data_IF_037602877293
#
_entry.id   IF_037602877293
#
_cell.length_a   1.000
_cell.length_b   1.000
_cell.length_c   1.000
_cell.angle_alpha   90.00
_cell.angle_beta   90.00
_cell.angle_gamma   90.00
#
_symmetry.space_group_name_H-M   'P 1'
#
loop_
_entity.id
_entity.type
_entity.pdbx_description
1 polymer ?
#
# COMPACT_ATOMS: atom_id res chain seq x y z
N UNK A 1 -5.72 5.04 21.02
CA UNK A 1 -4.45 4.57 20.36
C UNK A 1 -3.93 6.13 19.42
N UNK A 2 -2.68 6.35 19.95
CA UNK A 2 -2.15 7.54 18.89
C UNK A 2 -0.80 6.88 18.13
N UNK A 3 -1.18 6.68 16.54
CA UNK A 3 -0.74 6.16 15.70
C UNK A 3 0.07 7.64 15.18
N UNK A 4 1.15 7.27 15.09
CA UNK A 4 2.46 8.39 14.45
C UNK A 4 2.83 8.18 13.02
N UNK A 5 2.57 8.90 12.24
CA UNK A 5 3.15 8.85 10.60
C UNK A 5 4.76 8.19 10.55
N UNK A 6 5.88 8.82 11.59
CA UNK A 6 6.84 8.55 11.67
C UNK A 6 7.08 7.52 12.27
N UNK A 7 6.26 6.28 12.94
CA UNK A 7 6.13 4.73 12.95
C UNK A 7 6.04 4.04 11.83
N UNK A 8 5.87 4.67 10.78
CA UNK A 8 6.15 4.01 9.12
C UNK A 8 7.30 3.82 8.43
N UNK A 9 9.05 4.98 9.07
CA UNK A 9 10.09 5.30 8.58
C UNK A 9 10.77 3.57 8.23
N UNK A 10 10.25 2.84 8.69
CA UNK A 10 10.82 1.02 8.39
C UNK A 10 10.74 0.84 7.30
N UNK A 11 9.09 1.25 6.81
CA UNK A 11 9.00 1.08 5.11
C UNK A 11 9.39 1.65 4.11
N UNK A 12 10.66 2.76 4.53
CA UNK A 12 11.15 3.60 3.10
C UNK A 12 12.06 2.87 2.49
N UNK A 13 11.82 2.90 1.24
CA UNK A 13 13.03 1.74 0.30
C UNK A 13 11.70 1.90 -1.04
N UNK A 14 12.72 1.10 -1.35
CA UNK A 14 12.59 0.22 -3.49
C UNK A 14 12.62 -0.97 -2.76
N UNK A 15 11.10 -1.28 -3.27
CA UNK A 15 10.93 -2.77 -3.31
C UNK A 15 10.61 -3.44 -4.49
N UNK A 16 11.07 -4.84 -4.47
CA UNK A 16 10.75 -5.24 -5.71
C UNK A 16 9.89 -6.99 -5.46
N UNK A 17 9.01 -7.02 -6.27
CA UNK A 17 8.33 -8.45 -6.03
C UNK A 17 7.88 -9.15 -7.20
N UNK A 18 7.77 -10.45 -6.99
CA UNK A 18 7.34 -11.75 -7.99
C UNK A 18 6.28 -12.04 -8.06
N UNK A 19 5.22 -12.80 -9.01
CA UNK A 19 4.66 -13.58 -8.69
C UNK A 19 4.55 -14.41 -9.88
N UNK A 20 5.05 -15.28 -9.89
CA UNK A 20 5.08 -16.35 -11.37
C UNK A 20 6.29 -15.19 -12.35
N UNK A 21 5.28 -15.27 -13.55
CA UNK A 21 6.00 -14.51 -14.80
C UNK A 21 6.08 -12.86 -14.49
N UNK A 22 5.02 -12.52 -13.51
CA UNK A 22 4.79 -10.95 -12.89
C UNK A 22 5.95 -10.16 -11.95
N UNK A 23 6.19 -9.33 -12.06
CA UNK A 23 6.94 -8.39 -11.40
C UNK A 23 6.05 -7.31 -11.03
N UNK A 24 6.77 -6.66 -9.70
CA UNK A 24 5.86 -6.23 -8.83
C UNK A 24 7.08 -4.76 -8.61
N UNK A 25 6.66 -3.31 -8.46
CA UNK A 25 7.72 -2.64 -8.10
C UNK A 25 7.11 -1.79 -6.81
N UNK A 26 7.53 -1.48 -5.60
CA UNK A 26 6.87 -0.77 -4.76
C UNK A 26 8.06 0.46 -4.49
N UNK A 27 7.59 1.78 -4.34
CA UNK A 27 8.68 2.85 -3.76
C UNK A 27 8.24 3.67 -2.43
N UNK A 28 8.79 3.64 -1.45
CA UNK A 28 8.27 4.54 -0.54
C UNK A 28 8.96 6.00 0.31
N UNK A 29 9.13 6.93 -0.13
CA UNK A 29 9.92 7.97 0.06
C UNK A 29 9.99 8.49 1.78
N UNK A 30 10.63 9.44 1.90
CA UNK A 30 10.85 9.73 2.60
C UNK A 30 9.90 10.49 3.68
N UNK A 31 9.19 10.72 4.80
CA UNK A 31 7.94 11.69 4.86
C UNK A 31 8.68 13.13 5.07
N UNK A 32 7.42 14.26 4.59
CA UNK A 32 7.78 15.14 4.00
C UNK A 32 6.34 16.18 4.88
N UNK A 33 6.60 16.91 5.83
CA UNK A 33 5.31 17.01 6.54
C UNK A 33 4.36 16.13 7.25
N UNK A 34 3.30 16.12 6.84
CA UNK A 34 2.38 15.33 7.29
C UNK A 34 1.93 14.30 6.29
N UNK A 35 2.60 13.74 5.61
CA UNK A 35 2.56 12.70 4.53
C UNK A 35 3.71 12.17 4.07
N UNK A 36 3.79 10.66 4.13
CA UNK A 36 4.72 9.95 3.10
C UNK A 36 4.23 9.23 1.85
N UNK A 37 4.74 9.85 0.76
CA UNK A 37 4.42 9.22 -0.59
C UNK A 37 5.11 7.65 -1.09
N UNK A 38 4.26 7.17 -1.82
CA UNK A 38 4.73 5.91 -2.47
C UNK A 38 4.29 6.09 -3.60
N UNK A 39 4.19 4.80 -4.67
CA UNK A 39 3.92 4.60 -6.09
C UNK A 39 4.37 2.93 -5.89
N UNK A 40 2.93 2.20 -6.89
CA UNK A 40 3.36 1.15 -6.67
C UNK A 40 3.16 0.69 -8.63
N UNK A 41 4.04 -0.48 -9.02
CA UNK A 41 3.43 -0.75 -10.33
C UNK A 41 3.81 -2.11 -10.49
N UNK A 42 2.08 -2.78 -11.19
CA UNK A 42 2.42 -4.28 -11.41
C UNK A 42 2.44 -4.52 -13.18
N UNK A 43 4.13 -5.08 -13.46
CA UNK A 43 3.97 -5.77 -14.68
C UNK A 43 3.23 -7.49 -14.71
N UNK A 44 2.23 -7.33 -15.33
CA UNK A 44 1.52 -8.71 -15.92
C UNK A 44 2.90 -9.38 -17.35
N UNK A 45 3.11 -10.42 -17.45
CA UNK A 45 4.03 -10.70 -18.19
C UNK A 45 5.05 -9.77 -18.97
N UNK A 46 4.55 -9.21 -19.95
CA UNK A 46 5.35 -8.08 -20.78
C UNK A 46 4.76 -6.55 -21.03
N UNK A 47 2.93 -6.83 -20.10
CA UNK A 47 2.40 -5.42 -20.51
C UNK A 47 2.56 -5.08 -19.24
N UNK A 48 2.64 -3.65 -18.62
CA UNK A 48 1.81 -3.02 -17.48
C UNK A 48 0.76 -3.13 -17.25
N UNK A 49 0.00 -3.96 -15.92
CA UNK A 49 -1.17 -3.54 -15.79
C UNK A 49 -1.86 -2.67 -14.70
N UNK A 50 -1.22 -2.12 -13.87
CA UNK A 50 -1.37 -1.08 -12.81
C UNK A 50 -0.17 -0.14 -12.57
N UNK A 51 -0.72 0.84 -12.01
CA UNK A 51 0.11 1.83 -11.39
C UNK A 51 -1.00 2.30 -9.55
N UNK A 52 -0.28 2.74 -9.28
CA UNK A 52 -0.63 3.12 -7.43
C UNK A 52 -0.16 4.23 -7.20
N UNK A 53 -0.91 5.44 -7.23
CA UNK A 53 -0.18 6.47 -6.63
C UNK A 53 -0.52 6.27 -4.78
N UNK A 54 0.49 6.29 -4.12
CA UNK A 54 -0.06 6.18 -1.97
C UNK A 54 0.63 7.05 -1.76
N UNK A 55 -0.38 7.14 -0.81
CA UNK A 55 0.29 8.33 0.64
C UNK A 55 -0.62 7.96 1.84
N UNK A 56 0.78 7.63 2.52
CA UNK A 56 0.22 7.84 4.13
C UNK A 56 0.17 9.31 4.27
N UNK A 57 -0.82 9.52 4.91
CA UNK A 57 -0.86 10.90 5.73
C UNK A 57 -1.78 10.85 7.09
N UNK A 58 -1.07 11.57 8.03
CA UNK A 58 -0.71 11.99 9.35
C UNK A 58 -2.31 12.84 9.87
N UNK A 59 -3.63 12.17 10.48
CA UNK A 59 -4.75 12.29 10.97
C UNK A 59 -4.91 12.76 11.83
N UNK A 60 -5.60 13.60 13.10
CA UNK A 60 -5.34 13.61 14.29
C UNK A 60 -4.61 12.40 14.90
N UNK A 61 -5.10 11.72 15.97
CA UNK A 61 -4.41 10.56 16.53
C UNK A 61 -4.10 9.02 15.86
N UNK A 62 -4.15 9.23 14.38
CA UNK A 62 -4.30 8.26 13.43
C UNK A 62 -3.47 8.41 12.49
N UNK A 63 -3.02 7.51 11.24
CA UNK A 63 -2.26 7.31 9.70
C UNK A 63 -3.79 7.09 8.53
N UNK A 64 -3.95 7.95 8.07
CA UNK A 64 -4.65 7.21 6.47
C UNK A 64 -3.39 6.82 5.46
N UNK A 65 -3.81 5.55 4.73
CA UNK A 65 -3.32 5.54 3.46
C UNK A 65 -4.78 5.51 2.35
N UNK A 66 -4.32 6.86 1.82
CA UNK A 66 -5.37 7.11 0.29
C UNK A 66 -4.38 6.18 -0.67
N UNK A 67 -5.29 5.41 -1.62
CA UNK A 67 -5.04 4.69 -3.00
C UNK A 67 -5.36 4.87 -4.24
N UNK A 68 -5.23 5.49 -5.08
CA UNK A 68 -5.38 5.96 -6.44
C UNK A 68 -5.00 4.53 -7.56
N UNK A 69 -5.27 4.20 -8.44
CA UNK A 69 -5.03 3.09 -9.39
C UNK A 69 -5.15 3.43 -10.77
N UNK A 70 -4.01 3.71 -11.33
CA UNK A 70 -4.38 3.68 -12.62
C UNK A 70 -4.05 2.51 -13.61
N UNK A 71 -4.94 2.63 -14.72
CA UNK A 71 -4.06 1.58 -15.59
C UNK A 71 -2.69 2.15 -16.20
N UNK A 72 -2.55 1.06 -17.65
CA UNK A 72 -1.12 1.58 -17.86
C UNK A 72 -1.34 3.06 -18.82
N UNK A 73 -2.36 3.28 -19.35
CA UNK A 73 -2.80 4.56 -20.02
C UNK A 73 -3.09 6.12 -18.76
N UNK A 74 -2.80 5.74 -17.72
CA UNK A 74 -3.04 6.71 -17.04
C UNK A 74 -4.42 7.15 -16.48
N UNK A 75 -5.49 6.41 -17.08
CA UNK A 75 -6.60 6.16 -16.63
C UNK A 75 -6.66 5.81 -15.21
N UNK A 76 -7.45 7.33 -14.38
CA UNK A 76 -7.86 6.70 -13.14
C UNK A 76 -8.76 5.87 -12.54
N UNK A 77 -9.03 4.89 -12.11
CA UNK A 77 -10.09 3.83 -11.76
C UNK A 77 -10.89 4.39 -11.06
N UNK A 78 -10.64 5.54 -10.05
CA UNK A 78 -11.29 6.07 -9.23
C UNK A 78 -11.91 7.78 -9.35
N UNK A 79 -13.09 8.17 -9.22
CA UNK A 79 -13.28 9.31 -9.76
C UNK A 79 -12.33 10.68 -9.50
N UNK A 80 -12.05 11.08 -10.22
CA UNK A 80 -11.22 12.49 -10.24
C UNK A 80 -10.63 13.45 -8.84
N UNK A 81 -11.92 13.60 -7.56
CA UNK A 81 -11.66 13.40 -6.29
C UNK A 81 -11.77 12.62 -5.23
N UNK A 82 -11.87 11.02 -6.08
CA UNK A 82 -11.38 10.21 -5.25
C UNK A 82 -10.40 9.13 -4.78
N UNK A 83 -10.57 8.20 -4.05
CA UNK A 83 -9.02 7.23 -3.58
C UNK A 83 -10.04 6.19 -3.23
N UNK A 84 -9.66 4.90 -2.76
CA UNK A 84 -9.34 4.14 -1.62
C UNK A 84 -8.89 4.03 -0.49
N UNK A 85 -9.30 4.50 0.26
CA UNK A 85 -8.76 4.23 2.22
C UNK A 85 -8.92 3.78 3.09
N UNK A 86 -8.01 3.37 3.79
CA UNK A 86 -7.77 3.00 4.97
C UNK A 86 -7.36 3.68 5.92
N UNK A 87 -7.79 3.08 7.21
CA UNK A 87 -7.47 3.89 8.48
C UNK A 87 -6.28 2.80 9.60
N UNK A 88 -5.32 3.49 9.95
CA UNK A 88 -4.62 2.64 10.73
C UNK A 88 -5.22 2.31 11.96
N UNK A 89 -5.53 0.77 12.90
CA UNK A 89 -6.05 0.68 13.77
C UNK A 89 -4.99 0.04 14.45
N UNK A 90 -3.37 -0.68 14.46
CA UNK A 90 -2.57 -0.88 14.88
C UNK A 90 -1.32 -0.55 14.24
N UNK A 91 -0.19 -0.29 15.12
CA UNK A 91 1.22 -0.14 14.55
C UNK A 91 2.13 -1.07 15.51
N UNK A 92 3.16 -1.63 14.85
CA UNK A 92 4.32 -2.13 15.95
C UNK A 92 5.57 -1.43 15.48
N UNK A 93 6.77 -2.10 15.62
CA UNK A 93 7.94 -1.92 15.08
C UNK A 93 8.00 -1.82 13.47
N UNK A 94 7.70 -2.88 12.98
CA UNK A 94 7.86 -2.89 11.92
C UNK A 94 6.86 -3.61 11.13
N UNK A 95 5.63 -3.60 11.56
CA UNK A 95 3.99 -3.31 10.85
C UNK A 95 3.13 -2.69 11.74
N UNK A 96 2.41 -2.50 10.46
CA UNK A 96 0.97 -2.01 10.23
C UNK A 96 -0.45 -2.45 10.02
N UNK A 97 -1.71 -2.29 10.43
CA UNK A 97 -2.54 -2.98 10.38
C UNK A 97 -3.54 -2.13 9.63
N UNK A 98 -4.18 -1.93 8.42
CA UNK A 98 -5.11 -0.89 8.01
C UNK A 98 -6.14 -1.49 7.52
N UNK A 99 -7.11 -1.03 8.15
CA UNK A 99 -8.76 -1.41 7.81
C UNK A 99 -9.57 -0.32 6.64
N UNK A 100 -10.04 -0.33 5.83
CA UNK A 100 -10.96 0.49 5.08
C UNK A 100 -11.82 1.10 5.77
N UNK A 101 -11.38 2.27 5.30
CA UNK A 101 -13.14 3.66 5.76
C UNK A 101 -14.01 3.38 4.92
N UNK A 102 -14.23 2.85 4.12
CA UNK A 102 -15.60 2.23 3.30
C UNK A 102 -15.40 0.99 2.93
N UNK A 103 -17.10 -0.04 2.72
CA UNK A 103 -16.67 -1.49 1.73
C UNK A 103 -16.36 -1.03 0.35
N UNK A 104 -15.51 -2.02 0.80
CA UNK A 104 -14.43 -2.28 -0.92
C UNK A 104 -13.94 -3.70 -0.94
N UNK A 105 -13.56 -4.11 -1.84
CA UNK A 105 -12.88 -5.53 -1.93
C UNK A 105 -12.31 -5.85 -1.13
N UNK A 106 -11.16 -4.90 -0.53
CA UNK A 106 -9.95 -5.43 0.31
C UNK A 106 -10.21 -4.32 1.68
N UNK A 107 -10.98 -5.48 2.64
CA UNK A 107 -11.48 -4.26 3.61
C UNK A 107 -10.38 -4.31 4.75
N UNK A 108 -9.48 -4.80 4.57
CA UNK A 108 -8.18 -4.82 5.17
C UNK A 108 -6.78 -5.28 4.40
N UNK A 109 -5.65 -4.63 5.19
CA UNK A 109 -4.83 -4.47 4.58
C UNK A 109 -3.13 -4.55 5.72
N UNK A 110 -2.32 -4.83 5.77
CA UNK A 110 -1.23 -4.95 6.63
C UNK A 110 0.12 -5.17 5.95
N UNK A 111 1.21 -4.37 6.49
CA UNK A 111 2.52 -4.22 5.56
C UNK A 111 3.42 -4.93 7.02
N UNK A 112 4.27 -5.49 6.57
CA UNK A 112 5.24 -6.14 7.96
C UNK A 112 6.70 -6.26 7.17
N UNK A 113 7.54 -5.85 7.73
CA UNK A 113 8.98 -5.73 7.48
C UNK A 113 9.82 -6.58 8.42
N UNK A 114 10.93 -7.75 7.50
CA UNK A 114 11.44 -8.74 8.52
C UNK A 114 12.88 -8.74 7.28
N UNK A 115 13.70 -7.50 7.86
CA UNK A 115 15.06 -7.71 7.17
C UNK A 115 15.09 -7.18 6.27
N UNK A 116 15.34 -7.48 4.80
CA UNK A 116 14.96 -6.89 3.61
C UNK A 116 14.11 -7.40 2.99
N UNK A 117 13.08 -8.00 3.50
CA UNK A 117 11.43 -8.13 3.15
C UNK A 117 10.54 -7.26 3.58
N UNK A 118 9.85 -6.92 2.66
CA UNK A 118 8.47 -5.97 2.72
C UNK A 118 7.29 -6.81 2.23
N UNK A 119 6.52 -7.25 3.33
CA UNK A 119 5.46 -8.00 3.21
C UNK A 119 3.78 -7.30 2.98
N UNK A 120 3.53 -6.97 2.32
CA UNK A 120 1.67 -6.49 1.60
C UNK A 120 1.04 -8.00 2.44
N UNK A 121 -0.14 -7.98 3.55
CA UNK A 121 -0.59 -8.90 3.10
C UNK A 121 -2.56 -8.51 3.22
N UNK A 122 -3.23 -8.72 2.37
CA UNK A 122 -4.98 -8.40 2.34
C UNK A 122 -5.75 -9.63 2.07
N UNK A 123 -6.86 -9.35 2.55
CA UNK A 123 -8.23 -9.96 2.24
C UNK A 123 -8.75 -9.71 1.28
N UNK A 124 -8.92 -10.70 -0.48
CA UNK A 124 -9.69 -10.43 -1.56
C UNK A 124 -10.98 -10.77 -0.97
N UNK A 125 -12.16 -9.76 -1.38
CA UNK A 125 -13.54 -10.37 -0.64
C UNK A 125 -14.33 -11.48 -1.76
N UNK A 126 -13.53 -11.00 -3.31
CA UNK A 126 -14.45 -11.25 -4.43
C UNK A 126 -13.39 -12.92 -4.62
N UNK A 127 -12.81 -13.31 -3.96
CA UNK A 127 -12.00 -14.34 -4.33
C UNK A 127 -12.06 -14.97 -2.62
N UNK A 128 -12.92 -14.41 -1.93
CA UNK A 128 -13.12 -14.76 -0.66
C UNK A 128 -11.36 -15.60 -0.52
N UNK A 129 -10.57 -14.78 -0.39
CA UNK A 129 -8.80 -15.57 0.19
C UNK A 129 -8.16 -14.25 0.60
N UNK A 130 -7.08 -14.60 1.29
CA UNK A 130 -5.91 -13.88 2.10
C UNK A 130 -4.53 -14.20 0.95
N UNK A 131 -4.75 -13.00 0.16
CA UNK A 131 -3.30 -12.70 -0.68
C UNK A 131 -2.19 -12.38 0.24
N UNK A 132 -1.00 -12.35 -0.15
CA UNK A 132 0.26 -12.09 -0.22
C UNK A 132 1.26 -11.55 -1.23
N UNK A 133 1.51 -10.00 -1.25
CA UNK A 133 3.21 -9.99 -1.93
C UNK A 133 4.08 -9.62 -0.89
N UNK A 134 4.77 -10.04 -1.37
CA UNK A 134 6.31 -10.62 -0.90
C UNK A 134 7.53 -9.48 -1.71
N UNK A 135 8.08 -8.41 -1.63
CA UNK A 135 8.98 -7.43 -1.83
C UNK A 135 10.17 -7.78 -1.51
N UNK A 136 11.82 -7.57 -1.94
CA UNK A 136 12.83 -7.64 -1.60
C UNK A 136 13.47 -6.05 -2.41
N UNK A 137 14.39 -5.27 -0.98
CA UNK A 137 15.32 -4.13 -0.87
C UNK A 137 16.17 -4.88 -1.95
#
# INVERSE_FOLDING_TARGET
MNILLTSLEWIIGKWYGKNGENTMEEDWHQIMGDAMLGWFRWKKGDAIFLYEFMLFQQVENSVLLKIKHFDANLTGWEEKGSWVEYQAWSVSLNEIMLRASEPNHTPWMSYERTGSKLKCTFHDIARNQTDQFEFHS
#
